data_IF_866128228813
#
_entry.id   IF_866128228813
#
_cell.length_a   1.000
_cell.length_b   1.000
_cell.length_c   1.000
_cell.angle_alpha   90.00
_cell.angle_beta   90.00
_cell.angle_gamma   90.00
#
_symmetry.space_group_name_H-M   'P 1'
#
loop_
_entity.id
_entity.type
_entity.pdbx_description
1 polymer ?
#
# COMPACT_ATOMS: atom_id res chain seq x y z
N UNK A 1 -10.52 15.71 -17.26
CA UNK A 1 -9.45 14.67 -17.61
C UNK A 1 -8.87 14.27 -16.47
N UNK A 2 -8.98 13.13 -15.92
CA UNK A 2 -8.29 13.44 -14.57
C UNK A 2 -6.72 13.21 -15.25
N UNK A 3 -5.79 14.05 -15.04
CA UNK A 3 -4.32 13.63 -15.70
C UNK A 3 -3.51 13.15 -14.98
N UNK A 4 -3.97 12.47 -13.83
CA UNK A 4 -3.01 11.17 -13.24
C UNK A 4 -3.95 9.71 -12.83
N UNK A 5 -4.31 9.15 -14.02
CA UNK A 5 -5.03 7.98 -14.60
C UNK A 5 -4.09 6.93 -14.04
N UNK A 6 -2.63 6.91 -14.39
CA UNK A 6 -2.04 5.68 -13.91
C UNK A 6 -1.80 5.81 -12.29
N UNK A 7 -1.62 6.90 -11.51
CA UNK A 7 -1.43 6.54 -9.96
C UNK A 7 -2.75 6.03 -9.23
N UNK A 8 -3.86 6.43 -10.01
CA UNK A 8 -5.64 6.33 -9.40
C UNK A 8 -5.37 4.55 -9.95
N UNK A 9 -4.89 4.12 -10.87
CA UNK A 9 -5.16 2.44 -11.49
C UNK A 9 -4.10 1.72 -10.31
N UNK A 10 -3.04 2.23 -10.21
CA UNK A 10 -2.09 1.65 -9.42
C UNK A 10 -2.56 1.67 -7.88
N UNK A 11 -3.62 2.80 -7.23
CA UNK A 11 -4.20 2.85 -5.76
C UNK A 11 -5.45 1.74 -5.98
N UNK A 12 -6.00 2.00 -6.86
CA UNK A 12 -6.90 0.95 -7.43
C UNK A 12 -6.80 -0.56 -6.76
N UNK A 13 -5.35 -0.86 -7.57
CA UNK A 13 -4.76 -2.24 -7.76
C UNK A 13 -4.18 -2.65 -6.57
N UNK A 14 -3.55 -1.61 -5.85
CA UNK A 14 -3.03 -1.76 -4.22
C UNK A 14 -4.17 -2.05 -3.33
N UNK A 15 -5.41 -1.40 -3.52
CA UNK A 15 -6.33 -1.98 -2.44
C UNK A 15 -7.28 -3.46 -2.96
N UNK A 16 -7.42 -3.40 -4.29
CA UNK A 16 -7.80 -5.04 -4.65
C UNK A 16 -6.87 -5.80 -3.95
N UNK A 17 -5.58 -5.60 -3.75
CA UNK A 17 -4.98 -7.23 -3.61
C UNK A 17 -4.52 -7.10 -1.91
N UNK A 18 -4.70 -5.83 -1.00
CA UNK A 18 -4.89 -6.05 0.29
C UNK A 18 -5.98 -6.70 0.29
N UNK A 19 -7.30 -6.41 -0.27
CA UNK A 19 -8.52 -7.31 0.04
C UNK A 19 -8.24 -8.55 -0.53
N UNK A 20 -7.64 -8.95 -1.54
CA UNK A 20 -7.45 -10.52 -1.70
C UNK A 20 -6.17 -11.27 -0.66
N UNK A 21 -5.10 -10.48 0.00
CA UNK A 21 -4.50 -10.47 0.57
C UNK A 21 -5.48 -11.74 2.29
N UNK A 22 -6.23 -10.94 2.59
CA UNK A 22 -6.81 -10.72 3.96
C UNK A 22 -8.22 -11.96 3.69
N UNK A 23 -8.58 -11.77 2.74
CA UNK A 23 -9.62 -13.03 1.78
C UNK A 23 -8.95 -14.05 1.79
N UNK A 24 -8.12 -14.32 1.70
CA UNK A 24 -7.31 -15.52 1.71
C UNK A 24 -6.71 -16.05 2.50
N UNK A 25 -6.57 -15.15 3.54
CA UNK A 25 -6.00 -15.23 4.64
C UNK A 25 -7.11 -15.91 6.10
N UNK A 26 -8.25 -15.56 5.38
CA UNK A 26 -9.33 -15.36 6.18
C UNK A 26 -10.46 -16.88 5.92
N UNK A 27 -10.10 -17.17 4.17
CA UNK A 27 -11.22 -18.77 3.86
C UNK A 27 -9.73 -19.67 4.22
N UNK A 28 -8.80 -19.56 3.68
CA UNK A 28 -7.75 -20.49 3.88
C UNK A 28 -8.20 -21.60 2.95
N UNK A 29 -8.37 -21.97 2.03
CA UNK A 29 -8.22 -23.39 1.10
C UNK A 29 -7.10 -23.65 0.68
N UNK A 30 -7.32 -25.14 0.13
CA UNK A 30 -6.25 -25.67 -0.28
C UNK A 30 -5.45 -25.10 -0.87
N UNK A 31 -3.68 -24.51 -0.58
CA UNK A 31 -2.74 -24.39 -1.52
C UNK A 31 -3.06 -22.38 -1.02
N UNK A 32 -3.80 -22.38 0.04
CA UNK A 32 -3.42 -20.47 0.03
C UNK A 32 -2.19 -20.11 1.09
N UNK A 33 -1.77 -20.38 0.87
CA UNK A 33 -0.02 -20.20 1.35
C UNK A 33 0.84 -19.62 0.37
N UNK A 34 0.58 -20.35 -1.23
CA UNK A 34 1.08 -19.75 -1.90
C UNK A 34 0.05 -18.19 -2.54
N UNK A 35 -0.81 -19.05 -2.65
CA UNK A 35 -1.84 -17.03 -3.13
C UNK A 35 -1.40 -16.34 -2.25
N UNK A 36 -1.58 -16.41 -0.77
CA UNK A 36 -1.28 -15.62 0.21
C UNK A 36 0.28 -14.97 -0.14
N UNK A 37 1.07 -15.82 -0.21
CA UNK A 37 2.53 -15.31 -0.33
C UNK A 37 2.54 -14.20 -1.83
N UNK A 38 2.11 -14.62 -2.75
CA UNK A 38 1.69 -13.90 -4.00
C UNK A 38 1.20 -12.57 -4.13
N UNK A 39 0.44 -12.19 -3.19
CA UNK A 39 -0.57 -11.47 -3.05
C UNK A 39 0.36 -10.68 -2.35
N UNK A 40 0.96 -11.06 -1.19
CA UNK A 40 1.73 -9.91 -0.74
C UNK A 40 2.95 -9.58 -1.17
N UNK A 41 3.11 -10.46 -2.30
CA UNK A 41 4.59 -9.73 -2.68
C UNK A 41 3.94 -8.76 -3.91
N UNK A 42 3.12 -9.08 -4.36
CA UNK A 42 2.26 -8.31 -5.72
C UNK A 42 2.03 -6.86 -5.22
N UNK A 43 1.33 -6.78 -3.87
CA UNK A 43 1.23 -5.51 -3.34
C UNK A 43 2.42 -4.88 -2.70
N UNK A 44 3.34 -5.70 -2.08
CA UNK A 44 5.31 -4.51 -1.82
C UNK A 44 5.53 -4.42 -3.13
N UNK A 45 5.42 -4.70 -4.65
CA UNK A 45 5.98 -3.82 -5.49
C UNK A 45 5.33 -2.68 -6.19
N UNK A 46 3.50 -3.07 -5.57
CA UNK A 46 2.69 -1.97 -6.43
C UNK A 46 2.69 -0.76 -5.17
N UNK A 47 3.15 -0.80 -3.81
CA UNK A 47 3.80 0.23 -3.08
C UNK A 47 4.70 0.92 -3.47
N UNK A 48 6.21 0.46 -3.91
CA UNK A 48 7.15 0.83 -4.57
C UNK A 48 7.05 1.65 -5.89
N UNK A 49 6.13 1.29 -6.90
CA UNK A 49 6.20 1.52 -8.32
C UNK A 49 4.97 3.30 -8.08
N UNK A 50 3.88 2.74 -7.17
CA UNK A 50 3.31 4.36 -6.92
C UNK A 50 4.17 5.16 -6.16
N UNK A 51 5.08 5.12 -5.55
CA UNK A 51 6.15 5.91 -5.21
C UNK A 51 7.17 6.94 -6.54
N UNK A 52 7.45 5.51 -6.96
CA UNK A 52 8.52 6.33 -8.40
C UNK A 52 7.23 7.07 -9.27
N UNK A 53 5.93 6.61 -9.68
CA UNK A 53 5.21 7.46 -10.94
C UNK A 53 4.65 8.91 -9.91
N UNK A 54 4.32 8.38 -8.62
CA UNK A 54 4.05 9.82 -8.11
C UNK A 54 5.13 10.87 -7.99
N UNK A 55 6.74 10.74 -7.87
CA UNK A 55 7.77 10.90 -7.96
C UNK A 55 7.96 11.85 -9.59
N UNK A 56 7.70 11.32 -10.48
CA UNK A 56 7.97 11.51 -11.88
C UNK A 56 6.60 11.95 -12.68
N UNK A 57 5.43 11.91 -12.08
CA UNK A 57 4.06 11.86 -12.88
C UNK A 57 3.41 13.57 -11.79
N UNK A 58 3.80 13.43 -10.53
CA UNK A 58 2.97 14.82 -10.04
C UNK A 58 3.95 16.11 -10.29
N UNK A 59 5.07 16.14 -10.96
CA UNK A 59 5.87 17.01 -10.68
C UNK A 59 6.13 18.19 -9.16
N UNK A 60 6.48 16.84 -8.09
CA UNK A 60 6.20 17.46 -6.93
C UNK A 60 6.86 18.65 -6.23
N UNK A 61 6.67 19.38 -5.38
CA UNK A 61 7.08 20.34 -4.24
C UNK A 61 8.15 19.64 -3.53
N UNK A 62 9.29 20.00 -3.47
CA UNK A 62 10.27 19.16 -2.26
C UNK A 62 9.77 18.63 -1.50
N UNK A 63 8.61 19.55 -0.76
CA UNK A 63 8.16 19.23 1.11
C UNK A 63 7.54 18.15 0.46
N UNK A 64 6.58 18.13 -0.23
CA UNK A 64 5.42 17.20 -0.45
C UNK A 64 6.58 15.81 -1.19
N UNK A 65 6.88 15.70 -1.63
CA UNK A 65 7.72 14.70 -1.94
C UNK A 65 8.51 14.10 -0.95
N UNK A 66 9.20 14.92 0.11
CA UNK A 66 9.98 14.52 1.69
C UNK A 66 9.16 14.00 2.47
N UNK A 67 7.75 14.26 2.06
CA UNK A 67 6.05 13.76 3.17
C UNK A 67 5.96 12.29 2.58
N UNK A 68 5.60 12.04 1.05
CA UNK A 68 5.77 10.67 0.40
C UNK A 68 6.75 10.10 1.14
N UNK A 69 8.07 10.33 1.09
CA UNK A 69 8.80 9.37 0.95
C UNK A 69 8.84 8.55 2.71
N UNK A 70 8.34 9.75 3.73
CA UNK A 70 8.81 9.48 4.66
C UNK A 70 7.52 8.49 5.28
N UNK A 71 6.39 8.66 4.65
CA UNK A 71 5.29 7.67 4.49
C UNK A 71 5.18 6.58 4.11
N UNK A 72 6.05 6.95 2.89
CA UNK A 72 6.20 5.26 2.49
C UNK A 72 7.10 4.34 2.83
N UNK A 73 8.41 4.68 3.59
CA UNK A 73 9.63 4.47 4.79
C UNK A 73 8.58 3.72 5.85
N UNK A 74 7.95 4.58 6.56
CA UNK A 74 7.18 4.32 7.58
C UNK A 74 6.40 2.91 7.29
N UNK A 75 5.25 2.85 6.27
CA UNK A 75 4.63 1.78 5.79
C UNK A 75 5.40 0.62 5.37
N UNK A 76 6.17 0.54 4.72
CA UNK A 76 7.49 -0.06 4.21
C UNK A 76 8.22 -0.96 5.52
N UNK A 77 8.52 -0.02 6.41
CA UNK A 77 9.25 -0.65 8.11
C UNK A 77 8.37 -1.17 8.64
N UNK A 78 6.90 -0.93 8.19
CA UNK A 78 5.85 -1.92 9.50
C UNK A 78 5.45 -3.30 8.53
N UNK A 79 5.53 -3.44 7.15
CA UNK A 79 5.27 -4.42 6.30
C UNK A 79 6.38 -5.59 6.48
N UNK A 80 7.94 -4.79 6.74
CA UNK A 80 8.75 -5.90 7.04
C UNK A 80 9.33 -6.17 7.97
N UNK A 81 8.83 -5.20 9.23
CA UNK A 81 8.78 -6.42 10.55
C UNK A 81 7.30 -7.11 10.45
N UNK A 82 6.65 -7.14 9.81
CA UNK A 82 5.42 -8.41 10.20
C UNK A 82 6.12 -9.54 8.84
N UNK A 83 6.45 -9.01 7.52
CA UNK A 83 7.23 -10.23 7.28
C UNK A 83 8.16 -11.36 8.02
N UNK A 84 9.04 -10.45 8.73
CA UNK A 84 10.20 -11.20 9.58
C UNK A 84 9.87 -12.24 10.67
N UNK A 85 9.01 -11.30 11.55
CA UNK A 85 8.33 -11.76 12.67
C UNK A 85 7.37 -12.68 12.81
N UNK A 86 6.59 -13.15 12.58
CA UNK A 86 5.76 -14.24 12.12
C UNK A 86 5.58 -15.34 11.38
N UNK A 87 6.08 -16.85 12.06
CA UNK A 87 6.07 -17.88 11.53
C UNK A 87 4.55 -18.11 11.57
N UNK A 88 4.53 -18.87 10.07
CA UNK A 88 2.51 -19.64 9.38
C UNK A 88 2.28 -20.00 10.25
N UNK A 89 2.58 -20.71 11.68
CA UNK A 89 1.72 -21.03 12.12
C UNK A 89 1.07 -20.56 13.49
N UNK A 90 1.65 -18.64 13.35
CA UNK A 90 1.13 -17.61 13.68
C UNK A 90 -0.11 -16.99 13.19
N UNK A 91 0.05 -17.45 12.05
CA UNK A 91 -1.00 -16.74 10.81
C UNK A 91 -2.35 -18.14 11.31
N UNK A 92 -1.94 -19.46 10.88
CA UNK A 92 -2.85 -20.43 11.22
C UNK A 92 -3.71 -20.46 12.43
N UNK A 93 -3.31 -20.44 13.53
CA UNK A 93 -3.59 -20.35 14.95
C UNK A 93 -4.40 -18.89 15.69
N UNK A 94 -4.29 -18.03 14.80
CA UNK A 94 -5.26 -16.84 14.80
C UNK A 94 -4.21 -15.83 15.98
N UNK A 95 -2.95 -15.81 16.02
CA UNK A 95 -2.16 -15.43 17.16
C UNK A 95 -2.59 -13.78 17.36
N UNK A 96 -2.90 -13.67 18.63
CA UNK A 96 -2.83 -12.01 18.90
C UNK A 96 -1.89 -10.87 18.45
N UNK A 97 -0.79 -11.47 18.36
CA UNK A 97 0.56 -10.62 18.17
C UNK A 97 0.40 -10.62 16.58
N UNK A 98 0.18 -11.59 15.83
CA UNK A 98 -0.19 -11.81 14.83
C UNK A 98 -0.64 -10.60 14.04
N UNK A 99 -2.33 -10.81 14.32
CA UNK A 99 -3.47 -10.19 14.43
C UNK A 99 -2.78 -8.52 14.66
N UNK A 100 -2.81 -8.07 15.87
CA UNK A 100 -1.75 -6.80 15.78
C UNK A 100 -0.65 -6.10 14.99
N UNK A 101 0.05 -6.90 14.66
CA UNK A 101 1.29 -6.64 13.97
C UNK A 101 0.38 -6.27 12.13
N UNK A 102 -0.57 -7.37 11.95
CA UNK A 102 -1.43 -7.29 10.57
C UNK A 102 -2.53 -5.87 10.42
N UNK A 103 -2.70 -5.91 11.97
CA UNK A 103 -3.32 -4.18 12.07
C UNK A 103 -2.66 -3.04 11.23
N UNK A 104 -1.22 -3.27 12.14
CA UNK A 104 -0.38 -2.46 11.93
C UNK A 104 -0.07 -1.83 10.93
N UNK A 105 0.25 -3.24 9.97
CA UNK A 105 0.45 -2.68 8.93
C UNK A 105 -0.59 -2.08 7.66
N UNK A 106 -1.64 -2.47 8.19
CA UNK A 106 -3.55 -2.12 7.74
C UNK A 106 -3.65 -0.51 7.71
N UNK A 107 -3.14 -0.14 8.67
CA UNK A 107 -3.15 1.17 9.40
C UNK A 107 -1.97 2.10 8.35
N UNK A 108 -0.89 1.72 8.83
CA UNK A 108 0.29 2.44 7.63
C UNK A 108 -0.11 2.65 6.25
N UNK A 109 -0.93 0.91 5.56
CA UNK A 109 -1.59 1.26 4.11
C UNK A 109 -2.70 2.39 4.14
N UNK A 110 -3.52 2.69 4.96
CA UNK A 110 -4.80 3.66 4.67
C UNK A 110 -3.86 5.02 4.81
N UNK A 111 -2.79 4.90 5.99
CA UNK A 111 -2.41 6.21 6.05
C UNK A 111 -1.45 6.48 4.78
N UNK A 112 -0.96 5.74 3.93
CA UNK A 112 -0.40 5.98 2.61
C UNK A 112 -1.36 6.44 1.28
N UNK A 113 -2.14 5.00 1.38
CA UNK A 113 -3.14 5.65 0.68
C UNK A 113 -3.90 7.16 0.38
N UNK A 114 -4.10 7.67 1.98
CA UNK A 114 -5.25 8.71 2.31
C UNK A 114 -4.07 10.28 2.06
N UNK A 115 -2.30 9.54 2.18
CA UNK A 115 -1.54 10.81 1.44
C UNK A 115 -1.88 10.92 0.22
N UNK A 116 -1.45 9.47 -0.70
CA UNK A 116 -1.36 9.50 -1.80
C UNK A 116 -2.51 10.33 -2.80
N UNK A 117 -3.78 9.78 -2.00
CA UNK A 117 -4.88 10.82 -2.29
C UNK A 117 -5.08 12.02 -2.63
N UNK A 118 -4.63 13.03 -1.58
CA UNK A 118 -4.47 13.87 -1.00
C UNK A 118 -3.28 14.54 -1.81
N UNK A 119 -2.37 14.15 -2.51
CA UNK A 119 -1.51 14.79 -3.30
C UNK A 119 -2.22 14.71 -4.74
N UNK A 120 -2.64 13.44 -5.40
CA UNK A 120 -3.15 13.60 -6.60
C UNK A 120 -4.39 14.97 -6.55
N UNK A 121 -5.53 14.72 -5.92
CA UNK A 121 -6.10 15.93 -5.76
C UNK A 121 -6.07 17.07 -5.63
N UNK A 122 -4.71 17.70 -4.80
CA UNK A 122 -3.82 18.61 -5.03
C UNK A 122 -3.36 19.34 -6.61
N UNK A 123 -2.73 17.90 -6.85
CA UNK A 123 -1.54 18.68 -8.17
C UNK A 123 -2.80 18.22 -9.19
N UNK A 124 -4.11 17.89 -8.86
CA UNK A 124 -5.47 18.40 -10.10
C UNK A 124 -5.41 19.64 -10.00
N UNK A 125 -6.46 20.08 -9.08
CA UNK A 125 -6.44 21.53 -8.61
C UNK A 125 -5.72 22.56 -9.42
N UNK A 126 -4.49 22.57 -8.62
CA UNK A 126 -3.55 23.23 -9.30
C UNK A 126 -2.81 23.26 -10.84
N UNK A 127 -3.42 22.04 -11.54
CA UNK A 127 -3.17 21.92 -12.59
C UNK A 127 -4.54 21.99 -13.54
N UNK A 128 -5.80 22.62 -12.88
CA UNK A 128 -6.73 23.46 -13.65
C UNK A 128 -6.54 24.77 -13.00
N UNK A 129 -6.17 25.13 -12.52
CA UNK A 129 -6.23 26.73 -12.32
C UNK A 129 -4.76 27.58 -13.36
N UNK A 130 -3.99 26.76 -13.80
CA UNK A 130 -3.19 27.37 -13.97
C UNK A 130 -3.29 26.85 -15.59
N UNK A 131 -4.75 26.22 -16.23
CA UNK A 131 -4.40 25.99 -17.83
C UNK A 131 -6.36 26.89 -17.98
#
# INVERSE_FOLDING_TARGET
>A
MIKHLLLIAVLEEMVRLASKVRQVGDLRHEGWEEDYGSYRRQLGLCLTEMVKLAQDDLEMRAEDAQVLQTTFEACRARIARHQVQFPLEAIVFDDPAYITSLNQVDAGFQDFKAMMLDLVERYEVEAELVT
#
